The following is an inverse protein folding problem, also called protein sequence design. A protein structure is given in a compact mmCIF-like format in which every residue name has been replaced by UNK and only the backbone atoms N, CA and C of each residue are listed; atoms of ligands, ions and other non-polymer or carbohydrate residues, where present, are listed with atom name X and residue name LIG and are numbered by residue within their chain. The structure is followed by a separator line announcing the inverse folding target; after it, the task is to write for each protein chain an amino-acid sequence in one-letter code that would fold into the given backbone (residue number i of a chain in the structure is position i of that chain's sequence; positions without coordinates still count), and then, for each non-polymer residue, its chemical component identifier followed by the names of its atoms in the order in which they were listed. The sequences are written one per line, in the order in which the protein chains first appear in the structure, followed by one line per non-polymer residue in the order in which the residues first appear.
data_IF_917442059782
#
_entry.id   IF_917442059782
#
_cell.length_a   1.000
_cell.length_b   1.000
_cell.length_c   1.000
_cell.angle_alpha   90.00
_cell.angle_beta   90.00
_cell.angle_gamma   90.00
#
_symmetry.space_group_name_H-M   'P 1'
#
loop_
_entity.id
_entity.type
_entity.pdbx_description
1 polymer ?
#
# COMPACT_ATOMS: atom_id res chain seq x y z
N UNK A 1 -21.72 72.52 -3.18
CA UNK A 1 -21.46 70.95 -3.63
C UNK A 1 -20.78 70.22 -4.47
N UNK A 2 -19.87 70.89 -4.98
CA UNK A 2 -18.75 70.17 -5.20
C UNK A 2 -17.35 69.57 -4.27
N UNK A 3 -17.38 70.24 -3.03
CA UNK A 3 -16.51 69.26 -1.88
C UNK A 3 -17.10 68.23 -1.91
N UNK A 4 -18.44 67.86 -1.46
CA UNK A 4 -18.75 66.88 -0.59
C UNK A 4 -18.78 65.74 -2.03
N UNK A 5 -18.87 65.84 -2.99
CA UNK A 5 -18.59 65.02 -4.60
C UNK A 5 -17.79 64.43 -4.18
N UNK A 6 -16.38 65.30 -4.05
CA UNK A 6 -14.96 65.19 -4.08
C UNK A 6 -14.56 64.34 -3.09
N UNK A 7 -15.10 64.56 -1.54
CA UNK A 7 -14.60 63.61 -0.32
C UNK A 7 -15.38 62.18 -0.92
N UNK A 8 -16.42 62.26 -1.19
CA UNK A 8 -17.08 60.86 -1.95
C UNK A 8 -16.82 60.11 -2.87
N UNK A 9 -15.61 60.85 -4.23
CA UNK A 9 -15.51 60.28 -4.90
C UNK A 9 -13.61 59.52 -4.32
N UNK A 10 -12.99 60.17 -3.38
CA UNK A 10 -11.80 60.05 -2.48
C UNK A 10 -12.29 58.72 -1.53
N UNK A 11 -13.51 58.77 -0.64
CA UNK A 11 -13.71 57.64 0.24
C UNK A 11 -13.79 56.49 -1.17
N UNK A 12 -14.95 56.44 -1.36
CA UNK A 12 -14.76 54.90 -2.74
C UNK A 12 -13.72 54.64 -3.28
N UNK A 13 -12.72 55.72 -3.82
CA UNK A 13 -11.68 54.96 -4.02
C UNK A 13 -10.55 54.53 -3.36
N UNK A 14 -10.79 54.77 -1.97
CA UNK A 14 -10.17 54.12 -0.70
C UNK A 14 -10.80 52.96 -1.10
N UNK A 15 -12.23 52.62 -0.38
CA UNK A 15 -12.62 51.52 -0.34
C UNK A 15 -12.22 50.72 -1.35
N UNK A 16 -12.43 50.89 -2.64
CA UNK A 16 -12.09 50.32 -3.91
C UNK A 16 -10.78 49.44 -3.65
N UNK A 17 -9.94 50.68 -3.47
CA UNK A 17 -8.40 50.18 -3.52
C UNK A 17 -8.06 48.93 -1.98
N UNK A 18 -8.88 49.39 -0.91
CA UNK A 18 -8.80 48.71 -0.28
C UNK A 18 -9.14 47.07 -0.17
N UNK A 19 -10.45 46.69 -1.00
CA UNK A 19 -10.87 45.73 -1.40
C UNK A 19 -10.48 44.98 -2.83
N UNK A 20 -9.37 45.69 -2.84
CA UNK A 20 -8.83 45.13 -4.30
C UNK A 20 -7.21 44.35 -3.53
N UNK A 21 -6.79 45.11 -3.07
CA UNK A 21 -5.77 44.98 -1.95
C UNK A 21 -6.13 43.29 -1.18
N UNK A 22 -7.34 43.63 -0.38
CA UNK A 22 -7.75 42.70 0.34
C UNK A 22 -7.86 41.55 -0.26
N UNK A 23 -8.54 41.13 -1.18
CA UNK A 23 -8.60 40.31 -2.69
C UNK A 23 -7.40 39.73 -3.16
N UNK A 24 -6.45 40.79 -3.60
CA UNK A 24 -5.18 40.00 -3.49
C UNK A 24 -4.39 39.36 -2.68
N UNK A 25 -4.56 40.22 -1.51
CA UNK A 25 -4.01 39.49 -0.26
C UNK A 25 -4.36 37.76 0.20
N UNK A 26 -6.05 37.86 -0.38
CA UNK A 26 -7.08 36.24 0.01
C UNK A 26 -6.36 35.35 -0.91
N UNK A 27 -6.00 35.86 -1.91
CA UNK A 27 -5.96 34.59 -3.70
C UNK A 27 -4.11 34.43 -3.33
N UNK A 28 -3.41 35.30 -2.70
CA UNK A 28 -2.46 34.90 -2.41
C UNK A 28 -2.43 34.21 -1.33
N UNK A 29 -3.02 34.76 -0.15
CA UNK A 29 -2.94 33.21 0.95
C UNK A 29 -3.54 32.29 0.28
N UNK A 30 -4.56 32.17 -0.34
CA UNK A 30 -4.57 31.20 -0.62
C UNK A 30 -4.10 30.41 -1.77
N UNK A 31 -3.48 30.76 -2.51
CA UNK A 31 -2.30 30.58 -3.42
C UNK A 31 -0.90 30.09 -2.27
N UNK A 32 -0.72 30.63 -1.78
CA UNK A 32 0.33 29.87 -0.40
C UNK A 32 0.18 28.92 0.43
N UNK A 33 -1.15 29.18 0.82
CA UNK A 33 -2.01 27.82 1.48
C UNK A 33 -2.27 26.91 0.74
N UNK A 34 -2.39 26.47 -1.09
CA UNK A 34 -2.63 25.51 -1.72
C UNK A 34 -1.33 25.10 -2.14
N UNK A 35 0.04 25.82 -2.33
CA UNK A 35 0.89 25.24 -2.84
C UNK A 35 1.79 25.52 -1.68
N UNK A 36 1.64 25.86 -0.26
CA UNK A 36 2.50 25.16 0.60
C UNK A 36 2.93 24.37 0.83
N UNK A 37 3.85 23.29 0.17
CA UNK A 37 4.00 21.59 0.76
C UNK A 37 4.60 21.67 1.77
N UNK A 38 3.98 21.25 3.14
CA UNK A 38 5.03 21.25 4.36
C UNK A 38 5.97 21.01 3.91
N UNK A 39 7.60 21.75 4.30
CA UNK A 39 8.62 20.93 3.63
C UNK A 39 8.92 20.01 4.05
N UNK A 40 9.43 18.52 3.52
CA UNK A 40 10.02 17.40 3.98
C UNK A 40 10.88 17.24 5.36
N UNK A 41 10.65 16.76 6.29
CA UNK A 41 11.48 16.87 7.78
C UNK A 41 12.85 16.40 7.26
N UNK A 42 14.05 16.80 8.36
CA UNK A 42 15.17 15.92 7.63
C UNK A 42 15.32 14.78 8.15
N UNK A 43 15.78 14.10 7.52
CA UNK A 43 15.95 12.41 7.77
C UNK A 43 16.72 12.42 9.25
N UNK A 44 16.55 12.25 10.18
CA UNK A 44 17.13 12.06 11.42
C UNK A 44 17.92 10.29 11.54
N UNK A 45 18.91 10.32 12.12
CA UNK A 45 19.45 9.29 13.04
C UNK A 45 18.43 8.22 13.64
N UNK A 46 17.98 7.32 13.53
CA UNK A 46 17.56 6.37 13.93
C UNK A 46 16.47 4.77 13.19
N UNK A 47 15.53 5.05 12.96
CA UNK A 47 15.02 4.12 12.32
C UNK A 47 14.05 4.68 10.79
N UNK A 48 14.04 4.01 10.02
CA UNK A 48 13.38 4.43 8.70
C UNK A 48 11.60 3.25 9.48
N UNK A 49 10.86 4.28 9.51
CA UNK A 49 9.50 3.70 10.19
C UNK A 49 8.42 3.96 8.81
N UNK A 50 7.75 2.53 8.98
CA UNK A 50 7.09 2.58 7.61
C UNK A 50 5.28 2.41 8.21
N UNK A 51 5.08 3.30 9.09
CA UNK A 51 3.28 2.37 8.99
C UNK A 51 2.64 2.34 8.09
N UNK A 52 2.29 1.28 7.45
CA UNK A 52 1.40 0.67 6.53
C UNK A 52 0.11 1.00 6.68
N UNK A 53 -0.43 2.00 6.55
CA UNK A 53 -1.87 2.12 7.32
C UNK A 53 -2.88 2.04 6.10
N UNK A 54 -2.37 0.56 5.40
CA UNK A 54 -3.06 1.19 3.91
C UNK A 54 -2.77 -0.13 2.89
N UNK A 55 -3.11 -0.30 1.68
CA UNK A 55 -3.13 -0.99 0.76
C UNK A 55 -1.39 -0.77 -0.30
N UNK A 56 -0.78 -1.80 -0.21
CA UNK A 56 0.78 -1.28 -1.08
C UNK A 56 0.12 -2.14 -2.90
N UNK A 57 0.33 -1.10 -3.53
CA UNK A 57 -0.08 -1.12 -4.70
C UNK A 57 0.80 -0.77 -5.73
N UNK A 58 1.01 -1.30 -7.14
CA UNK A 58 1.00 -0.76 -8.41
C UNK A 58 1.62 0.71 -8.79
N UNK A 59 0.20 1.49 -8.80
CA UNK A 59 0.45 2.78 -9.18
C UNK A 59 -1.26 3.04 -7.79
N UNK A 60 -0.69 4.56 -7.21
CA UNK A 60 -1.66 4.80 -6.31
C UNK A 60 -2.79 5.32 -7.18
N UNK A 61 -3.82 5.80 -6.64
CA UNK A 61 -5.16 6.50 -7.12
C UNK A 61 -4.65 8.10 -6.73
N UNK A 62 -5.29 8.66 -7.58
CA UNK A 62 -5.64 10.23 -7.30
C UNK A 62 -6.69 10.79 -5.97
N UNK A 63 -6.39 11.21 -5.61
CA UNK A 63 -7.24 11.21 -4.49
C UNK A 63 -8.18 12.67 -5.00
N UNK A 64 -9.47 12.88 -5.89
CA UNK A 64 -10.66 13.71 -6.22
C UNK A 64 -10.67 14.78 -5.22
N UNK A 65 -10.54 15.78 -5.32
CA UNK A 65 -11.13 16.95 -5.09
C UNK A 65 -12.92 16.54 -3.95
N UNK A 66 -13.50 16.23 -4.89
CA UNK A 66 -15.01 15.77 -4.85
C UNK A 66 -14.63 14.37 -3.34
N UNK A 67 -13.85 13.74 -3.38
CA UNK A 67 -14.01 12.48 -2.32
C UNK A 67 -13.71 13.44 -0.94
N UNK A 68 -12.44 14.66 -1.08
CA UNK A 68 -12.37 15.35 0.67
C UNK A 68 -13.87 15.87 0.91
N UNK A 69 -13.79 16.52 -0.34
CA UNK A 69 -15.06 17.70 0.32
C UNK A 69 -16.26 16.77 0.75
N UNK A 70 -16.59 15.33 0.05
CA UNK A 70 -17.46 14.55 1.03
C UNK A 70 -17.53 13.73 2.06
N UNK A 71 -16.31 14.61 2.87
CA UNK A 71 -15.19 13.73 4.01
C UNK A 71 -15.42 12.22 3.96
N UNK A 72 -15.17 11.64 2.86
CA UNK A 72 -14.83 10.50 2.73
C UNK A 72 -13.29 10.51 3.15
N UNK A 73 -12.43 9.30 3.87
CA UNK A 73 -11.33 9.59 4.25
C UNK A 73 -10.67 8.08 3.17
N UNK A 74 -10.33 8.30 2.18
CA UNK A 74 -9.61 7.79 1.09
C UNK A 74 -8.78 6.30 1.88
N UNK A 75 -9.04 5.54 1.28
CA UNK A 75 -7.48 4.40 1.76
C UNK A 75 -6.28 4.39 1.45
N UNK A 76 -5.16 4.41 2.64
CA UNK A 76 -3.89 5.05 2.10
C UNK A 76 -3.26 4.00 1.02
N UNK A 77 -2.77 4.45 0.15
CA UNK A 77 -2.38 3.72 -0.51
C UNK A 77 -0.48 4.00 -1.13
N UNK A 78 0.29 2.71 -0.87
CA UNK A 78 1.71 2.71 -0.99
C UNK A 78 2.05 2.22 -2.34
N UNK A 79 2.89 3.13 -3.38
CA UNK A 79 3.77 1.90 -4.36
C UNK A 79 4.71 1.27 -4.21
N UNK A 80 4.17 0.15 -4.56
CA UNK A 80 5.87 -1.01 -4.59
C UNK A 80 7.06 -0.98 -4.73
N UNK A 81 6.91 0.12 -5.58
CA UNK A 81 8.38 0.77 -6.09
C UNK A 81 8.86 1.75 -4.60
N UNK A 82 8.08 2.48 -4.25
CA UNK A 82 8.60 4.11 -3.43
C UNK A 82 8.91 3.00 -1.91
N UNK A 83 8.04 2.02 -1.70
CA UNK A 83 8.20 1.15 -0.35
C UNK A 83 10.01 0.53 -0.59
N UNK A 84 9.81 -0.34 -1.47
CA UNK A 84 10.61 -1.29 -1.74
C UNK A 84 12.36 -0.50 -1.93
N UNK A 85 12.50 0.68 -2.57
CA UNK A 85 13.32 1.79 -3.12
C UNK A 85 13.87 2.31 -1.45
N UNK A 86 12.60 2.61 -0.60
CA UNK A 86 13.32 3.01 0.63
C UNK A 86 14.10 2.24 1.51
N UNK A 87 12.83 0.82 1.54
CA UNK A 87 14.06 -0.01 2.26
C UNK A 87 15.22 -0.36 2.18
N UNK A 88 15.40 -0.55 0.54
CA UNK A 88 16.66 -1.10 0.09
C UNK A 88 17.75 0.10 0.10
N UNK A 89 17.62 1.24 0.39
CA UNK A 89 18.38 2.70 0.00
C UNK A 89 18.92 2.56 1.45
N UNK A 90 17.89 2.58 2.62
CA UNK A 90 18.21 2.17 4.16
C UNK A 90 19.41 1.27 4.52
N UNK A 91 19.47 0.16 3.81
CA UNK A 91 20.64 -0.94 4.13
C UNK A 91 22.23 0.12 3.82
N UNK A 92 22.34 0.57 3.03
CA UNK A 92 23.53 1.45 2.74
C UNK A 92 23.53 3.01 3.96
N UNK A 93 22.34 3.59 3.96
CA UNK A 93 22.40 4.83 4.82
C UNK A 93 22.61 4.92 6.15
N UNK A 94 23.98 5.03 6.41
CA UNK A 94 24.59 5.16 7.98
C UNK A 94 23.54 5.73 9.02
N UNK A 95 22.53 6.89 8.43
CA UNK A 95 21.75 7.59 9.42
C UNK A 95 20.58 6.62 10.27
N UNK A 96 20.26 5.67 9.20
CA UNK A 96 19.36 4.47 9.70
C UNK A 96 20.13 3.24 10.13
N UNK A 97 19.59 3.20 11.88
CA UNK A 97 19.98 2.02 12.43
C UNK A 97 19.13 0.65 12.67
N UNK A 98 17.95 0.90 11.84
CA UNK A 98 16.77 -0.43 11.56
C UNK A 98 15.53 -0.05 10.72
N UNK A 99 15.00 -0.79 10.26
CA UNK A 99 14.15 -0.52 9.41
C UNK A 99 12.64 -1.52 10.49
N UNK A 100 11.87 -0.22 10.40
CA UNK A 100 10.36 -0.90 11.36
C UNK A 100 9.42 -0.47 10.24
N UNK A 101 8.17 -1.93 10.31
CA UNK A 101 6.96 -1.94 9.55
C UNK A 101 6.33 -2.22 10.85
N UNK A 102 5.15 -0.90 10.97
CA UNK A 102 3.63 -1.42 12.08
C UNK A 102 2.66 -1.71 10.46
N UNK A 103 2.36 -3.13 10.55
CA UNK A 103 1.09 -3.61 9.67
C UNK A 103 -0.17 -3.60 10.63
N UNK A 104 -0.15 -2.83 11.85
CA UNK A 104 -1.71 -3.25 12.23
C UNK A 104 -2.83 -2.92 11.83
N UNK A 105 -2.70 -2.34 10.50
CA UNK A 105 -3.88 -1.22 9.69
C UNK A 105 -3.59 -1.59 8.33
N UNK A 106 -2.43 -2.78 8.14
CA UNK A 106 -2.13 -3.35 6.56
C UNK A 106 -2.84 -3.77 5.91
N UNK A 107 -3.53 -2.98 4.65
CA UNK A 107 -4.66 -3.64 4.13
C UNK A 107 -4.26 -4.65 2.88
N UNK A 108 -2.86 -5.16 2.87
CA UNK A 108 -2.63 -6.19 1.74
C UNK A 108 -1.77 -5.28 0.69
N UNK A 109 -1.32 -6.60 0.20
CA UNK A 109 -1.38 -5.99 -1.76
C UNK A 109 -0.75 -7.35 -2.21
N UNK A 110 -0.78 -7.04 -3.49
CA UNK A 110 -0.32 -8.12 -4.35
C UNK A 110 1.11 -9.17 -4.18
N UNK A 111 1.20 -10.23 -4.11
CA UNK A 111 2.06 -10.79 -3.91
C UNK A 111 3.23 -10.86 -4.18
N UNK A 112 3.60 -10.43 -5.47
CA UNK A 112 4.53 -10.09 -6.43
C UNK A 112 5.19 -8.91 -5.58
N UNK A 113 4.47 -7.91 -5.06
CA UNK A 113 4.60 -6.53 -4.74
C UNK A 113 5.55 -6.60 -3.51
N UNK A 114 4.34 -7.71 -2.32
CA UNK A 114 5.05 -7.72 -1.19
C UNK A 114 6.60 -8.59 -1.48
N UNK A 115 6.58 -9.52 -2.27
CA UNK A 115 7.89 -10.09 -2.57
C UNK A 115 8.87 -9.44 -3.13
N UNK A 116 8.80 -8.40 -3.54
CA UNK A 116 9.81 -6.96 -3.77
C UNK A 116 10.14 -6.25 -2.44
N UNK A 117 9.17 -6.25 -1.67
CA UNK A 117 9.44 -5.67 -0.36
C UNK A 117 10.28 -6.44 0.72
N UNK A 118 9.79 -7.80 0.66
CA UNK A 118 10.53 -8.56 1.32
C UNK A 118 12.25 -8.77 0.71
N UNK A 119 12.38 -8.64 -0.66
CA UNK A 119 13.87 -8.94 -0.68
C UNK A 119 14.20 -7.58 -0.60
N UNK A 120 13.45 -6.13 -0.39
CA UNK A 120 14.49 -5.52 0.00
C UNK A 120 15.06 -5.38 1.63
N UNK A 121 13.52 -5.74 2.35
CA UNK A 121 14.16 -5.98 3.77
C UNK A 121 15.15 -6.90 3.51
N UNK A 122 15.60 -8.22 2.98
CA UNK A 122 16.28 -9.00 3.08
C UNK A 122 17.89 -8.40 2.48
N UNK A 123 17.87 -7.50 2.03
CA UNK A 123 19.17 -6.65 1.52
C UNK A 123 19.46 -6.00 3.15
N UNK A 124 18.50 -5.44 3.93
CA UNK A 124 18.61 -4.42 4.97
C UNK A 124 19.21 -5.47 5.82
N UNK A 125 18.52 -6.59 6.16
CA UNK A 125 19.25 -7.77 7.15
C UNK A 125 20.50 -8.18 6.54
N UNK A 126 20.64 -8.45 5.44
CA UNK A 126 22.00 -8.88 4.86
C UNK A 126 23.11 -7.38 5.30
N UNK A 127 22.74 -6.13 5.36
CA UNK A 127 23.92 -5.20 5.58
C UNK A 127 23.70 -5.41 7.33
N UNK A 128 23.37 -6.43 7.93
CA UNK A 128 23.42 -6.39 9.55
C UNK A 128 22.31 -5.27 10.15
N UNK A 129 21.69 -4.63 9.21
CA UNK A 129 20.73 -4.25 10.42
C UNK A 129 18.89 -4.97 10.47
N UNK A 130 18.53 -4.29 11.73
CA UNK A 130 17.41 -5.21 11.83
C UNK A 130 16.16 -4.70 11.25
N UNK A 131 15.63 -5.78 10.84
CA UNK A 131 14.62 -4.85 10.54
C UNK A 131 12.72 -5.53 11.33
N UNK A 132 12.09 -4.74 12.13
CA UNK A 132 11.34 -5.59 12.60
C UNK A 132 9.64 -5.08 12.56
N UNK A 133 9.25 -5.96 13.01
CA UNK A 133 7.85 -5.87 12.09
C UNK A 133 6.90 -5.82 13.40
N UNK A 134 5.68 -5.12 13.56
CA UNK A 134 5.17 -5.60 14.58
C UNK A 134 3.39 -5.62 13.42
N UNK A 135 2.62 -6.29 14.12
CA UNK A 135 1.11 -6.56 13.92
C UNK A 135 0.15 -6.73 15.25
N UNK A 136 -1.24 -6.37 15.04
CA UNK A 136 -2.29 -6.92 15.95
C UNK A 136 -2.50 -8.44 15.52
N UNK A 137 -2.96 -8.44 14.04
CA UNK A 137 -3.27 -10.01 13.04
C UNK A 137 -2.27 -10.22 12.26
N UNK A 138 -1.73 -10.78 11.86
CA UNK A 138 -1.00 -11.17 11.01
C UNK A 138 -2.07 -12.15 10.35
N UNK A 139 -2.78 -11.26 8.66
CA UNK A 139 -2.87 -12.28 7.79
C UNK A 139 -2.00 -12.78 6.83
N UNK A 140 -1.88 -13.65 6.04
CA UNK A 140 -1.19 -14.13 4.78
C UNK A 140 -0.82 -12.73 4.19
N UNK A 141 -1.24 -11.76 3.71
CA UNK A 141 -0.06 -10.71 3.34
C UNK A 141 1.06 -10.02 4.32
N UNK A 142 0.31 -9.53 5.11
CA UNK A 142 1.37 -9.32 6.48
C UNK A 142 2.05 -10.05 6.73
N UNK A 143 1.97 -11.90 7.00
CA UNK A 143 2.64 -12.94 7.43
C UNK A 143 3.68 -12.89 6.30
N UNK A 144 4.14 -12.28 5.21
CA UNK A 144 4.41 -12.91 4.00
C UNK A 144 5.58 -11.71 4.15
N UNK A 145 5.14 -10.30 4.62
CA UNK A 145 6.53 -9.51 4.67
C UNK A 145 6.93 -9.69 6.20
N UNK A 146 6.47 -10.10 7.05
CA UNK A 146 6.84 -10.00 8.48
C UNK A 146 7.65 -11.80 8.84
N UNK A 147 7.83 -12.20 7.46
CA UNK A 147 8.93 -13.49 7.32
C UNK A 147 10.03 -13.44 7.05
N UNK A 148 10.05 -12.15 6.25
CA UNK A 148 11.46 -11.35 6.34
C UNK A 148 11.77 -10.23 7.25
N UNK A 149 11.50 -10.94 8.63
CA UNK A 149 11.78 -9.69 9.45
C UNK A 149 13.10 -10.50 10.03
N UNK A 150 13.86 -9.61 11.27
CA UNK A 150 14.85 -10.22 12.20
C UNK A 150 13.87 -10.36 12.79
N UNK A 151 12.61 -9.46 13.60
CA UNK A 151 11.94 -9.73 14.90
C UNK A 151 10.62 -9.32 14.19
N UNK A 152 10.01 -10.26 14.15
CA UNK A 152 8.26 -10.32 13.85
C UNK A 152 7.66 -10.45 15.43
N UNK A 153 6.87 -9.64 15.96
CA UNK A 153 6.33 -9.40 17.63
C UNK A 153 4.22 -9.06 16.71
N UNK A 154 4.01 -9.88 18.15
CA UNK A 154 2.25 -10.01 17.86
C UNK A 154 2.20 -9.20 18.92
N UNK A 155 0.87 -8.84 18.95
CA UNK A 155 0.59 -8.03 20.15
C UNK A 155 -0.77 -9.08 20.68
N UNK A 156 -0.43 -8.84 22.08
CA UNK A 156 -1.04 -10.08 23.36
C UNK A 156 -2.26 -10.96 23.27
N UNK A 157 -2.92 -10.06 22.62
CA UNK A 157 -4.62 -9.78 21.75
C UNK A 157 -4.48 -10.44 21.09
N UNK A 158 -3.71 -11.13 19.92
CA UNK A 158 -3.65 -10.92 18.61
C UNK A 158 -3.04 -12.41 18.33
N UNK A 159 -2.70 -12.32 17.07
CA UNK A 159 -2.45 -13.87 16.36
C UNK A 159 -1.63 -13.50 15.21
N UNK A 160 -2.06 -14.89 14.64
CA UNK A 160 -1.48 -15.03 13.27
C UNK A 160 -2.91 -16.03 12.19
N UNK A 161 -3.30 -15.61 11.10
CA UNK A 161 -4.66 -15.55 10.72
C UNK A 161 -3.87 -16.69 9.06
N UNK A 162 -3.91 -17.51 9.12
CA UNK A 162 -3.95 -17.75 7.61
C UNK A 162 -4.60 -18.51 6.88
N UNK A 163 -5.38 -17.97 5.87
CA UNK A 163 -6.30 -18.20 5.40
C UNK A 163 -6.58 -18.64 3.64
N UNK A 164 -4.86 -18.60 2.92
CA UNK A 164 -4.62 -18.79 1.69
C UNK A 164 -5.44 -18.17 0.76
N UNK A 165 -5.23 -18.18 -0.47
CA UNK A 165 -5.55 -17.55 -1.74
C UNK A 165 -7.39 -18.40 -1.79
N UNK A 166 -8.34 -17.73 -1.96
CA UNK A 166 -9.70 -18.01 -2.00
C UNK A 166 -10.98 -16.89 -1.93
N UNK A 167 -11.58 -17.14 -2.03
CA UNK A 167 -12.94 -16.28 -1.85
C UNK A 167 -14.45 -16.81 -2.15
N UNK A 168 -15.33 -16.15 -2.26
CA UNK A 168 -16.69 -16.74 -2.47
C UNK A 168 -16.89 -15.88 -3.98
N UNK A 169 -17.25 -16.94 -4.90
CA UNK A 169 -18.48 -16.72 -6.00
C UNK A 169 -19.59 -16.64 -5.42
N UNK A 170 -20.30 -15.60 -6.40
CA UNK A 170 -21.97 -15.87 -6.20
C UNK A 170 -22.37 -15.79 -7.63
N UNK A 171 -23.42 -17.07 -7.52
CA UNK A 171 -24.23 -17.63 -8.71
C UNK A 171 -25.15 -17.21 -8.39
N UNK A 172 -25.55 -16.06 -10.02
CA UNK A 172 -27.16 -15.80 -9.39
C UNK A 172 -27.99 -16.39 -10.35
N UNK A 173 -27.83 -17.47 -11.14
CA UNK A 173 -28.97 -18.56 -12.03
C UNK A 173 -30.19 -18.13 -10.94
N UNK A 174 -29.99 -19.16 -9.84
CA UNK A 174 -31.85 -19.02 -8.78
C UNK A 174 -32.03 -17.99 -9.08
N UNK A 175 -31.86 -16.71 -8.85
CA UNK A 175 -32.46 -15.56 -8.32
C UNK A 175 -32.96 -15.13 -10.41
N UNK A 176 -31.85 -15.24 -11.05
CA UNK A 176 -32.60 -15.33 -12.71
C UNK A 176 -33.52 -16.09 -12.88
N UNK A 177 -33.73 -17.28 -12.75
CA UNK A 177 -34.76 -17.73 -13.22
C UNK A 177 -35.82 -17.74 -12.33
N UNK A 178 -36.00 -17.30 -10.55
CA UNK A 178 -37.17 -17.20 -10.18
C UNK A 178 -37.67 -15.82 -10.32
N UNK A 179 -36.74 -14.75 -11.14
CA UNK A 179 -37.73 -13.74 -11.85
C UNK A 179 -38.11 -13.80 -13.42
N UNK A 180 -37.82 -15.27 -14.15
CA UNK A 180 -38.09 -15.63 -14.94
C UNK A 180 -37.45 -14.80 -16.16
N UNK A 181 -36.29 -14.22 -15.78
CA UNK A 181 -35.40 -13.58 -16.90
C UNK A 181 -34.44 -14.09 -18.17
N UNK A 182 -34.61 -13.78 -19.29
CA UNK A 182 -33.67 -14.54 -19.96
C UNK A 182 -32.12 -14.29 -19.96
N UNK A 183 -31.40 -14.91 -19.81
CA UNK A 183 -30.15 -14.48 -19.73
C UNK A 183 -29.43 -15.12 -21.28
N UNK A 184 -29.05 -14.03 -22.41
CA UNK A 184 -27.90 -14.57 -23.87
C UNK A 184 -26.86 -14.53 -23.27
N UNK A 185 -26.34 -15.39 -23.38
CA UNK A 185 -24.51 -15.86 -23.68
C UNK A 185 -23.91 -16.17 -25.08
N UNK A 186 -22.87 -15.36 -25.07
CA UNK A 186 -22.31 -15.12 -26.94
C UNK A 186 -20.70 -15.64 -26.40
N UNK A 187 -20.34 -16.97 -25.88
CA UNK A 187 -19.03 -17.20 -25.54
C UNK A 187 -18.25 -17.93 -26.40
N UNK A 188 -16.83 -17.93 -26.80
CA UNK A 188 -15.87 -19.24 -27.63
C UNK A 188 -14.91 -19.45 -26.14
N UNK A 189 -14.36 -20.35 -26.41
CA UNK A 189 -13.90 -21.21 -25.56
C UNK A 189 -14.30 -21.49 -24.21
N UNK A 190 -13.98 -23.05 -23.63
CA UNK A 190 -14.13 -23.56 -22.90
C UNK A 190 -13.85 -22.88 -21.70
N UNK A 191 -12.78 -22.52 -21.00
CA UNK A 191 -12.46 -21.86 -20.24
C UNK A 191 -12.59 -19.83 -19.50
N UNK A 192 -13.58 -20.03 -20.61
CA UNK A 192 -14.19 -18.51 -20.54
C UNK A 192 -15.18 -18.52 -19.90
N UNK A 193 -15.01 -18.64 -18.32
CA UNK A 193 -15.77 -18.56 -16.96
C UNK A 193 -16.56 -17.14 -16.94
N UNK A 194 -16.33 -16.09 -17.05
CA UNK A 194 -16.60 -14.79 -16.34
C UNK A 194 -18.54 -14.93 -16.14
N UNK A 195 -19.06 -15.24 -17.09
CA UNK A 195 -20.64 -15.42 -17.82
C UNK A 195 -20.85 -17.07 -16.61
N UNK A 196 -20.45 -17.19 -16.14
CA UNK A 196 -20.90 -18.69 -15.07
C UNK A 196 -22.03 -18.16 -14.48
N UNK A 197 -21.44 -17.18 -13.28
CA UNK A 197 -22.43 -16.82 -12.31
C UNK A 197 -23.98 -16.54 -12.97
N UNK A 198 -24.06 -16.45 -14.46
CA UNK A 198 -25.47 -15.73 -14.97
C UNK A 198 -25.96 -17.01 -15.10
N UNK A 199 -25.19 -18.00 -15.77
CA UNK A 199 -26.68 -19.35 -16.17
C UNK A 199 -25.84 -20.19 -15.79
N UNK A 200 -25.37 -20.33 -14.73
CA UNK A 200 -24.80 -22.04 -13.71
C UNK A 200 -25.35 -21.84 -12.20
N UNK A 201 -25.15 -22.63 -11.21
CA UNK A 201 -25.68 -22.68 -10.33
C UNK A 201 -24.06 -22.50 -8.83
N UNK A 202 -23.38 -23.08 -10.14
CA UNK A 202 -22.31 -24.04 -9.43
C UNK A 202 -20.55 -23.52 -10.53
N UNK A 203 -19.64 -23.57 -10.18
CA UNK A 203 -18.32 -23.35 -10.81
C UNK A 203 -18.58 -24.45 -11.98
N UNK A 204 -18.33 -24.34 -13.54
CA UNK A 204 -18.02 -25.55 -14.42
C UNK A 204 -16.53 -25.99 -13.98
N UNK A 205 -16.53 -27.56 -14.30
CA UNK A 205 -15.53 -28.64 -13.76
C UNK A 205 -14.04 -27.61 -14.87
N UNK A 206 -14.07 -27.30 -15.73
CA UNK A 206 -13.15 -26.48 -16.07
C UNK A 206 -12.53 -24.90 -16.00
N UNK A 207 -13.36 -24.36 -15.24
CA UNK A 207 -13.71 -23.11 -14.23
C UNK A 207 -12.81 -23.46 -13.02
N UNK A 208 -13.42 -24.34 -12.39
CA UNK A 208 -12.52 -24.67 -11.19
C UNK A 208 -10.81 -25.27 -11.62
N UNK A 209 -10.63 -26.33 -12.61
CA UNK A 209 -9.26 -26.64 -12.78
C UNK A 209 -8.66 -25.12 -13.34
N UNK A 210 -9.21 -24.71 -14.05
CA UNK A 210 -8.49 -23.06 -14.10
C UNK A 210 -7.81 -22.25 -12.84
N UNK A 211 -9.35 -22.12 -11.70
CA UNK A 211 -8.59 -21.68 -10.89
C UNK A 211 -8.01 -22.67 -9.70
N UNK A 212 -8.25 -23.59 -10.12
CA UNK A 212 -7.18 -24.67 -8.92
C UNK A 212 -6.02 -24.40 -9.16
N UNK A 213 -5.41 -24.15 -10.44
CA UNK A 213 -4.00 -24.40 -10.94
C UNK A 213 -3.57 -22.72 -10.43
N UNK A 214 -4.64 -21.71 -10.47
CA UNK A 214 -3.80 -20.02 -10.15
C UNK A 214 -3.34 -20.18 -9.00
N UNK A 215 -4.52 -20.55 -7.96
CA UNK A 215 -4.65 -20.36 -6.49
C UNK A 215 -3.30 -21.16 -5.92
N UNK A 216 -3.34 -22.89 -6.13
CA UNK A 216 -2.42 -23.76 -5.96
C UNK A 216 -1.06 -23.26 -6.43
N UNK A 217 -1.00 -22.45 -7.38
CA UNK A 217 0.42 -22.08 -7.46
C UNK A 217 0.75 -20.67 -6.95
N UNK A 218 -0.28 -19.60 -6.45
CA UNK A 218 -0.45 -18.65 -5.72
C UNK A 218 0.30 -19.39 -4.01
N UNK A 219 -0.50 -20.21 -3.65
CA UNK A 219 -0.56 -20.70 -1.82
C UNK A 219 0.91 -21.45 -2.18
N UNK A 220 1.27 -22.49 -3.31
CA UNK A 220 2.84 -22.65 -3.12
C UNK A 220 3.71 -21.98 -2.86
N UNK A 221 3.65 -20.77 -3.63
CA UNK A 221 4.81 -19.97 -3.66
C UNK A 221 4.75 -18.88 -2.44
N UNK A 222 3.98 -19.05 -1.83
CA UNK A 222 3.67 -17.83 -0.73
C UNK A 222 4.32 -18.86 0.66
N UNK A 223 4.12 -20.52 0.49
CA UNK A 223 4.67 -21.05 1.33
C UNK A 223 5.77 -21.28 1.49
N UNK A 224 6.35 -21.36 -0.26
CA UNK A 224 7.75 -21.89 0.19
C UNK A 224 8.87 -20.16 0.64
N UNK A 225 8.16 -19.11 -0.14
CA UNK A 225 8.50 -17.61 0.54
C UNK A 225 8.52 -17.25 2.12
N UNK A 226 7.34 -17.92 2.60
CA UNK A 226 7.93 -17.85 4.13
C UNK A 226 8.88 -18.65 4.85
N UNK A 227 8.89 -20.20 4.30
CA UNK A 227 9.80 -21.05 4.64
C UNK A 227 11.61 -20.83 4.51
N UNK A 228 11.18 -20.21 3.38
CA UNK A 228 12.97 -19.64 2.78
C UNK A 228 12.99 -18.44 3.49
N UNK A 229 12.06 -17.84 3.70
CA UNK A 229 12.58 -16.46 4.99
C UNK A 229 12.77 -16.57 6.14
N UNK A 230 12.08 -17.79 6.45
CA UNK A 230 11.65 -18.12 8.14
C UNK A 230 11.85 -19.61 8.48
N UNK A 231 13.20 -20.28 7.95
CA UNK A 231 13.49 -21.66 8.18
C UNK A 231 13.00 -22.48 9.26
N UNK A 232 12.51 -21.71 10.23
CA UNK A 232 12.11 -22.08 11.76
C UNK A 232 10.87 -22.42 11.86
N UNK A 233 9.93 -21.51 10.81
CA UNK A 233 8.21 -21.48 11.21
C UNK A 233 7.34 -23.09 10.47
N UNK A 234 6.60 -23.22 11.86
CA UNK A 234 5.80 -24.26 11.14
C UNK A 234 4.64 -23.73 10.10
N UNK A 235 4.29 -24.15 9.12
CA UNK A 235 3.05 -23.83 9.16
C UNK A 235 1.83 -25.01 8.52
N UNK A 236 2.33 -26.15 9.42
CA UNK A 236 1.86 -27.25 8.90
C UNK A 236 -0.07 -26.91 9.99
N UNK A 237 0.10 -27.04 11.02
CA UNK A 237 -1.35 -26.89 11.79
C UNK A 237 -2.08 -25.69 11.29
N UNK A 238 -0.79 -24.77 11.30
CA UNK A 238 -1.76 -23.09 11.18
C UNK A 238 -2.22 -22.91 9.72
N UNK A 239 -1.94 -23.94 9.06
CA UNK A 239 -2.39 -23.46 7.44
C UNK A 239 -3.60 -24.87 7.04
N UNK A 240 -3.44 -26.07 7.65
CA UNK A 240 -4.29 -26.86 7.42
C UNK A 240 -5.36 -27.38 8.98
N UNK A 241 -5.35 -27.04 10.14
CA UNK A 241 -6.25 -26.74 11.13
C UNK A 241 -5.92 -25.42 12.07
N UNK A 242 -6.22 -24.42 11.48
CA UNK A 242 -6.06 -23.12 12.76
C UNK A 242 -6.85 -23.01 13.49
N UNK A 243 -8.24 -23.66 13.69
CA UNK A 243 -8.85 -23.92 15.17
C UNK A 243 -8.27 -24.90 15.87
N UNK A 244 -7.75 -26.32 15.24
CA UNK A 244 -6.82 -27.50 16.37
C UNK A 244 -5.76 -26.71 16.64
N UNK A 245 -4.42 -26.16 15.51
CA UNK A 245 -3.76 -25.40 16.09
C UNK A 245 -3.59 -24.42 17.30
N UNK A 246 -4.93 -23.62 17.01
CA UNK A 246 -4.29 -22.21 18.71
C UNK A 246 -5.63 -23.21 19.43
N UNK A 247 -6.30 -24.48 19.36
CA UNK A 247 -6.52 -25.39 20.91
C UNK A 247 -5.93 -25.81 21.20
N UNK A 248 -4.62 -26.61 20.47
CA UNK A 248 -3.46 -27.23 20.99
C UNK A 248 -2.82 -26.42 21.91
N UNK A 249 -2.92 -25.18 21.69
CA UNK A 249 -1.65 -24.01 22.21
C UNK A 249 -2.33 -23.02 23.04
N UNK A 250 -3.69 -23.51 24.15
CA UNK A 250 -4.42 -22.94 25.25
C UNK A 250 -5.44 -22.01 24.66
N UNK A 251 -5.78 -21.89 23.40
CA UNK A 251 -6.57 -21.09 23.02
C UNK A 251 -6.06 -19.53 22.63
N UNK A 252 -4.65 -19.59 22.55
CA UNK A 252 -3.99 -18.25 22.84
C UNK A 252 -3.57 -18.46 21.29
N UNK A 253 -3.84 -17.49 20.17
CA UNK A 253 -3.49 -17.61 19.02
C UNK A 253 -2.11 -16.53 18.98
N UNK A 254 -1.89 -16.17 19.94
CA UNK A 254 -0.21 -15.29 20.38
C UNK A 254 0.76 -16.43 20.58
N UNK A 255 0.53 -17.14 21.59
CA UNK A 255 1.20 -18.66 21.89
C UNK A 255 1.36 -19.83 20.66
N UNK A 256 0.35 -19.33 20.25
CA UNK A 256 0.41 -20.45 18.94
C UNK A 256 1.25 -20.40 17.95
N UNK A 257 1.35 -18.86 17.32
CA UNK A 257 2.50 -18.28 16.95
C UNK A 257 3.83 -18.31 17.08
N UNK A 258 3.76 -17.85 17.90
CA UNK A 258 5.57 -18.33 18.69
C UNK A 258 5.78 -19.21 18.44
N UNK A 259 4.63 -20.65 19.35
CA UNK A 259 5.38 -21.87 19.50
C UNK A 259 5.74 -22.17 18.04
N UNK A 260 5.13 -21.68 17.21
CA UNK A 260 5.61 -22.43 15.45
C UNK A 260 6.52 -21.49 14.70
N UNK A 261 6.95 -20.40 15.79
CA UNK A 261 8.13 -20.20 14.84
C UNK A 261 7.66 -18.81 13.68
N UNK A 262 6.38 -18.18 13.57
CA UNK A 262 6.24 -17.60 12.98
C UNK A 262 6.20 -16.09 13.42
N UNK A 263 5.65 -15.91 14.44
CA UNK A 263 6.62 -15.17 15.55
C UNK A 263 7.37 -15.16 16.34
N UNK A 264 8.59 -13.86 17.00
CA UNK A 264 9.84 -14.28 17.98
C UNK A 264 9.34 -13.42 19.07
N UNK A 265 8.29 -13.01 19.27
CA UNK A 265 8.13 -12.08 20.21
C UNK A 265 6.62 -12.11 20.61
N UNK A 266 6.11 -11.97 21.59
CA UNK A 266 4.72 -11.32 22.28
C UNK A 266 4.33 -10.07 23.29
N UNK A 267 4.44 -8.89 22.22
CA UNK A 267 4.23 -7.77 22.90
C UNK A 267 3.26 -6.74 22.43
N UNK A 268 2.76 -5.59 23.47
CA UNK A 268 2.16 -4.74 22.73
C UNK A 268 2.84 -3.69 22.19
N UNK A 269 2.62 -2.61 21.78
CA UNK A 269 3.15 -1.01 20.90
C UNK A 269 3.80 -0.57 21.80
N UNK A 270 3.87 -0.58 23.03
CA UNK A 270 4.65 0.21 24.03
C UNK A 270 5.90 -0.73 23.94
N UNK A 271 5.85 -2.01 23.99
CA UNK A 271 6.61 -3.17 24.36
C UNK A 271 7.81 -3.21 22.98
N UNK A 272 7.52 -3.68 21.63
CA UNK A 272 7.79 -3.60 20.73
C UNK A 272 8.37 -1.94 20.59
N UNK A 273 7.61 -1.03 20.72
CA UNK A 273 8.91 0.83 20.71
C UNK A 273 9.86 0.85 21.49
N UNK A 274 9.57 0.04 22.51
CA UNK A 274 10.98 0.08 23.73
C UNK A 274 11.81 -0.74 23.32
N UNK A 275 11.64 -1.67 22.46
CA UNK A 275 11.98 -2.75 22.11
C UNK A 275 13.17 -1.84 20.82
N UNK A 276 12.23 -1.01 19.92
CA UNK A 276 12.93 -0.28 18.97
C UNK A 276 13.94 0.69 19.25
N UNK A 277 13.20 1.55 20.61
CA UNK A 277 14.03 2.30 20.91
C UNK A 277 15.46 1.81 21.98
N UNK A 278 15.74 0.26 22.13
CA UNK A 278 16.84 -0.05 22.36
C UNK A 278 18.00 0.39 21.42
N UNK A 279 17.31 0.43 20.22
CA UNK A 279 18.44 0.19 18.99
C UNK A 279 18.84 1.26 17.99
N UNK A 280 17.79 1.85 18.34
CA UNK A 280 17.82 3.85 17.36
C UNK A 280 18.02 5.04 18.64
N UNK A 281 17.55 4.57 19.72
CA UNK A 281 17.03 5.64 20.61
C UNK A 281 15.97 6.27 20.97
N UNK A 282 15.14 6.54 22.48
CA UNK A 282 14.30 6.52 22.30
C UNK A 282 13.64 8.53 21.90
N UNK A 283 12.69 8.56 21.85
CA UNK A 283 11.51 9.82 21.01
C UNK A 283 11.72 10.58 22.76
N UNK A 284 12.16 11.05 23.80
CA UNK A 284 11.30 11.10 24.72
C UNK A 284 9.93 12.80 25.30
N UNK A 285 9.99 13.11 23.64
CA UNK A 285 9.05 14.09 23.21
C UNK A 285 7.98 13.69 22.82
N UNK A 286 8.37 12.63 22.42
CA UNK A 286 6.62 11.36 22.01
C UNK A 286 5.97 11.10 22.63
N UNK A 287 6.70 10.33 23.79
CA UNK A 287 6.57 9.27 25.30
C UNK A 287 6.84 8.24 25.17
N UNK A 288 6.12 7.00 25.60
CA UNK A 288 6.34 5.95 26.48
C UNK A 288 5.95 4.55 24.97
N UNK A 289 7.80 4.42 24.47
CA UNK A 289 7.51 3.63 23.37
C UNK A 289 8.09 4.44 21.96
N UNK A 290 8.38 5.44 22.27
CA UNK A 290 8.77 6.51 20.92
C UNK A 290 10.35 5.66 20.97
N UNK A 291 10.21 6.31 19.77
CA UNK A 291 11.65 5.80 19.07
C UNK A 291 12.05 7.18 17.74
N UNK A 292 13.33 6.89 17.97
CA UNK A 292 13.96 7.75 17.11
C UNK A 292 13.56 7.62 15.43
N UNK A 293 12.81 8.23 14.97
CA UNK A 293 12.85 7.67 13.71
C UNK A 293 12.48 9.00 12.25
N UNK A 294 12.53 8.41 10.87
CA UNK A 294 12.07 8.83 10.14
C UNK A 294 10.53 8.28 9.39
N UNK A 295 10.10 9.02 9.22
CA UNK A 295 9.01 8.15 8.15
C UNK A 295 9.11 8.10 6.90
N UNK A 296 8.90 7.29 5.67
CA UNK A 296 8.58 6.85 4.21
C UNK A 296 8.36 7.89 3.52
N UNK A 297 7.45 8.85 3.78
CA UNK A 297 7.59 10.24 2.80
C UNK A 297 8.94 11.09 3.00
N UNK A 298 9.41 11.66 4.22
CA UNK A 298 10.27 12.26 4.54
C UNK A 298 11.87 11.38 4.09
N UNK A 299 11.54 9.95 3.95
CA UNK A 299 13.18 9.80 3.49
C UNK A 299 13.07 9.67 1.91
N UNK A 300 12.06 9.31 1.43
CA UNK A 300 11.93 9.24 -0.35
C UNK A 300 12.14 10.60 -0.49
N UNK A 301 11.93 11.88 -0.10
CA UNK A 301 11.98 13.33 -0.55
C UNK A 301 13.39 13.73 -0.53
N UNK A 302 14.46 12.66 0.62
CA UNK A 302 16.06 12.59 0.93
C UNK A 302 16.42 12.07 -0.47
N UNK A 303 15.97 10.86 -0.44
CA UNK A 303 16.40 9.77 -1.32
C UNK A 303 15.81 10.07 -3.11
N UNK A 304 16.00 11.17 -3.95
CA UNK A 304 15.24 11.01 -4.70
C UNK A 304 15.91 10.53 -5.85
N UNK A 305 14.94 9.69 -7.26
CA UNK A 305 15.75 8.89 -8.01
C UNK A 305 16.54 9.31 -8.49
N UNK A 306 17.76 8.73 -9.91
CA UNK A 306 19.09 8.92 -10.18
C UNK A 306 18.62 9.94 -10.96
N UNK A 307 19.23 11.00 -11.56
CA UNK A 307 18.85 12.22 -12.48
C UNK A 307 20.00 11.72 -13.71
N UNK A 308 20.82 10.94 -13.87
CA UNK A 308 22.00 10.99 -15.07
C UNK A 308 21.36 9.78 -15.72
N UNK A 309 21.76 10.33 -17.47
CA UNK A 309 21.62 9.74 -18.32
C UNK A 309 20.52 10.36 -19.40
N UNK A 310 20.36 9.59 -20.27
CA UNK A 310 18.94 9.85 -20.86
C UNK A 310 17.67 9.09 -19.75
N UNK A 311 16.50 9.42 -19.60
CA UNK A 311 15.24 9.04 -19.44
C UNK A 311 14.93 7.78 -19.79
N UNK A 312 14.32 6.96 -19.57
CA UNK A 312 13.77 5.68 -19.39
C UNK A 312 12.07 5.56 -19.08
N UNK A 313 11.46 6.38 -20.11
CA UNK A 313 9.74 6.33 -19.45
C UNK A 313 9.28 5.01 -19.26
N UNK A 314 8.77 5.06 -17.93
CA UNK A 314 7.82 3.76 -17.82
C UNK A 314 6.26 4.65 -17.92
N UNK A 315 5.41 3.70 -18.61
CA UNK A 315 3.89 3.82 -18.15
C UNK A 315 3.22 2.28 -17.99
N UNK A 316 2.47 2.95 -16.32
CA UNK A 316 2.15 2.04 -15.98
C UNK A 316 0.34 1.67 -16.73
N UNK A 317 0.36 0.27 -16.98
CA UNK A 317 -0.96 -0.40 -17.14
C UNK A 317 -1.55 -0.69 -15.81
N UNK A 318 -1.97 -0.33 -14.68
CA UNK A 318 -2.51 -0.92 -13.69
C UNK A 318 -4.06 -0.91 -13.45
N UNK A 319 -4.10 -1.80 -12.74
CA UNK A 319 -5.74 -2.34 -12.03
C UNK A 319 -6.67 -2.91 -13.43
N UNK A 320 -7.95 -2.37 -12.99
CA UNK A 320 -9.00 -3.06 -14.63
C UNK A 320 -8.85 -2.00 -15.49
N UNK A 321 -8.45 -2.23 -16.80
CA UNK A 321 -9.14 -1.93 -17.70
C UNK A 321 -10.18 -1.83 -18.16
N UNK A 322 -10.07 -0.42 -18.84
CA UNK A 322 -11.65 -0.22 -19.34
C UNK A 322 -11.67 0.94 -20.23
N UNK A 323 -12.77 0.90 -20.85
CA UNK A 323 -12.55 1.96 -22.15
C UNK A 323 -13.04 3.59 -22.18
N UNK A 324 -12.05 4.84 -22.37
CA UNK A 324 -12.00 5.64 -22.52
C UNK A 324 -11.17 6.25 -21.35
N UNK A 325 -11.44 7.57 -20.59
CA UNK A 325 -10.19 7.75 -19.43
C UNK A 325 -10.60 8.08 -18.35
N UNK A 326 -9.92 7.14 -17.27
CA UNK A 326 -9.28 6.90 -16.31
C UNK A 326 -8.28 7.45 -15.10
N UNK A 327 -8.21 7.60 -14.53
CA UNK A 327 -7.63 8.47 -13.49
C UNK A 327 -6.42 7.23 -13.06
N UNK A 328 -4.96 7.55 -12.61
CA UNK A 328 -4.58 6.16 -12.13
C UNK A 328 -5.03 4.81 -11.24
N UNK A 329 -3.95 3.99 -10.97
CA UNK A 329 -5.41 2.90 -10.18
C UNK A 329 -6.00 2.39 -11.23
N UNK A 330 -6.44 2.46 -12.39
CA UNK A 330 -7.49 1.86 -13.24
C UNK A 330 -6.52 2.37 -14.54
N UNK A 331 -6.67 1.21 -15.63
CA UNK A 331 -6.59 1.23 -16.87
C UNK A 331 -7.09 1.49 -18.01
N UNK A 332 -7.33 3.73 -17.64
CA UNK A 332 -8.31 3.99 -18.77
C UNK A 332 -7.79 4.17 -20.37
N UNK A 333 -8.37 3.17 -21.73
CA UNK A 333 -7.56 3.24 -22.69
C UNK A 333 -6.36 4.67 -23.46
N UNK A 334 -7.89 5.55 -23.17
CA UNK A 334 -7.39 6.82 -23.77
C UNK A 334 -5.93 7.33 -22.63
N UNK A 335 -6.00 7.23 -21.73
CA UNK A 335 -5.16 7.63 -20.76
C UNK A 335 -3.63 7.08 -21.42
N UNK A 336 -3.92 5.72 -21.36
CA UNK A 336 -2.95 4.79 -21.54
C UNK A 336 -1.94 5.44 -22.77
N UNK A 337 -2.94 5.48 -23.99
CA UNK A 337 -2.83 6.09 -25.48
C UNK A 337 -2.02 7.21 -25.47
N UNK A 338 -2.65 8.53 -24.75
CA UNK A 338 -1.80 9.87 -24.47
C UNK A 338 -0.72 9.34 -23.91
N UNK A 339 -0.39 8.66 -22.91
CA UNK A 339 0.94 8.69 -22.13
C UNK A 339 1.84 7.97 -23.01
N UNK A 340 1.68 6.90 -23.63
CA UNK A 340 2.44 6.42 -24.68
C UNK A 340 2.66 7.52 -25.83
N UNK A 341 1.85 8.16 -26.58
CA UNK A 341 2.07 8.66 -27.12
C UNK A 341 2.92 10.63 -27.34
N UNK A 342 2.52 11.07 -25.52
CA UNK A 342 3.26 11.71 -25.04
C UNK A 342 5.32 11.13 -25.21
N UNK A 343 5.30 10.15 -24.80
CA UNK A 343 6.95 9.99 -24.75
C UNK A 343 7.43 9.29 -26.48
N UNK A 344 6.54 8.68 -26.88
CA UNK A 344 6.73 8.98 -28.59
C UNK A 344 7.06 10.12 -29.30
N UNK A 345 6.60 11.36 -28.59
CA UNK A 345 7.18 12.72 -29.63
C UNK A 345 7.64 13.21 -28.72
N UNK A 346 8.38 12.73 -27.08
CA UNK A 346 9.20 13.34 -26.95
C UNK A 346 10.69 12.98 -26.72
N UNK A 347 11.49 13.94 -27.19
CA UNK A 347 13.16 13.61 -27.43
C UNK A 347 14.19 13.78 -25.99
N UNK A 348 13.37 13.38 -24.93
CA UNK A 348 13.81 13.62 -23.75
C UNK A 348 14.04 12.07 -23.14
N UNK A 349 13.30 11.33 -23.72
CA UNK A 349 13.08 9.64 -23.21
C UNK A 349 14.51 8.60 -24.28
N UNK A 350 14.90 8.02 -23.71
CA UNK A 350 15.92 7.02 -24.89
C UNK A 350 15.34 5.81 -25.04
N UNK A 351 14.12 5.58 -24.41
CA UNK A 351 13.16 4.21 -24.43
C UNK A 351 11.81 4.39 -23.65
N UNK A 352 10.74 3.37 -24.06
CA UNK A 352 9.28 3.39 -23.22
C UNK A 352 9.51 1.36 -22.51
N UNK A 353 9.25 1.61 -21.61
CA UNK A 353 8.86 0.24 -20.92
C UNK A 353 7.43 0.36 -20.43
N UNK A 354 6.56 -0.24 -20.89
CA UNK A 354 5.18 -0.76 -20.44
C UNK A 354 5.05 -1.93 -19.42
N UNK A 355 4.58 -1.30 -18.37
CA UNK A 355 4.51 -2.36 -17.16
C UNK A 355 3.16 -2.15 -16.87
N UNK A 356 2.86 -4.03 -16.85
CA UNK A 356 1.35 -4.55 -16.78
C UNK A 356 1.36 -5.12 -15.60
N UNK A 357 0.21 -4.59 -14.92
CA UNK A 357 -0.34 -5.40 -13.69
C UNK A 357 -1.82 -5.11 -13.60
N UNK A 358 -2.91 -5.88 -14.75
CA UNK A 358 -4.04 -5.95 -14.80
C UNK A 358 -4.65 -7.10 -15.03
#
# INVERSE_FOLDING_TARGET
MSFAKSVWKILVAIKDGLVLLFLLLFFAGLYMLLTLRPAPGMVREGALYLPLEGRVVEEASEVSPTQLLSGQTPEAEYTARDVSRAIAAAADDKRIKAVVLDLEAFGGGSAVHLSQIGAAMDKVRAARKPVLVHSLIYTDDAMQLAAHSSEAWVDPMGGVAISGPGGTLLFYKGLIDKLKANVHVFKVGTYKSAVEPYIRAEMSPEAREAMQAVYGTLWQNWQDEVKKARPKADLTLATADPAKWVKDNGNDPAQAALKSGLVDKIGDRVAFGQRVAQIVGADEEEGLGAFKATELPVYLADKPSPKQGKAVAVVTVAGEIVDGDAGPGTAGGDRIADLIDGVTKSDDYAGLVLRVNS
#
